data_IF_756930740337
#
_entry.id   IF_756930740337
#
_cell.length_a   1.000
_cell.length_b   1.000
_cell.length_c   1.000
_cell.angle_alpha   90.00
_cell.angle_beta   90.00
_cell.angle_gamma   90.00
#
_symmetry.space_group_name_H-M   'P 1'
#
loop_
_entity.id
_entity.type
_entity.pdbx_description
1 polymer ?
#
# COMPACT_ATOMS: atom_id res chain seq x y z
N UNK A 1 1.62 -5.28 4.41
CA UNK A 1 0.43 -5.27 4.34
C UNK A 1 -0.77 -5.91 4.57
N UNK A 2 -1.81 -6.02 5.00
CA UNK A 2 -2.97 -7.16 5.20
C UNK A 2 -4.39 -6.64 4.59
N UNK A 3 -4.97 -7.60 4.46
CA UNK A 3 -6.05 -8.05 3.76
C UNK A 3 -7.42 -8.56 4.87
N UNK A 4 -8.71 -8.53 4.08
CA UNK A 4 -10.25 -8.67 5.15
C UNK A 4 -9.99 -8.13 6.56
N UNK A 5 -10.25 -9.02 7.53
CA UNK A 5 -10.66 -8.26 9.21
C UNK A 5 -9.13 -8.48 9.92
N UNK A 6 -8.57 -9.80 9.05
CA UNK A 6 -7.50 -10.33 9.99
C UNK A 6 -6.22 -9.06 9.81
N UNK A 7 -5.54 -8.61 10.45
CA UNK A 7 -4.11 -7.96 10.35
C UNK A 7 -2.82 -8.79 10.17
N UNK A 8 -3.06 -9.89 8.90
CA UNK A 8 -2.22 -10.72 9.24
C UNK A 8 -1.43 -9.96 7.59
N UNK A 9 0.23 -10.11 8.14
CA UNK A 9 0.99 -9.37 7.31
C UNK A 9 1.41 -10.71 5.94
N UNK A 10 1.14 -10.24 5.01
CA UNK A 10 1.53 -11.07 3.51
C UNK A 10 2.39 -10.48 2.63
N UNK A 11 3.10 -9.07 3.08
CA UNK A 11 3.78 -8.67 2.05
C UNK A 11 4.26 -7.34 2.25
N UNK A 12 5.64 -6.82 2.14
CA UNK A 12 6.49 -5.16 2.27
C UNK A 12 6.22 -4.78 0.94
N UNK A 13 6.45 -3.32 0.92
CA UNK A 13 6.49 -2.34 -0.25
C UNK A 13 7.90 -2.08 -0.13
N UNK A 14 8.36 -1.49 -1.26
CA UNK A 14 9.28 -0.68 -1.74
C UNK A 14 8.66 0.65 -1.83
N UNK A 15 9.40 1.57 -1.25
CA UNK A 15 9.01 3.25 -1.07
C UNK A 15 10.15 4.04 -1.72
N UNK A 16 9.82 5.25 -1.39
CA UNK A 16 10.47 6.84 -2.22
C UNK A 16 10.60 6.48 -3.63
N UNK A 17 9.62 5.32 -4.60
CA UNK A 17 9.48 5.82 -5.79
C UNK A 17 9.16 7.06 -5.91
N UNK A 18 9.87 7.46 -7.37
CA UNK A 18 9.46 8.56 -7.85
C UNK A 18 8.30 8.93 -8.44
N UNK A 19 7.53 10.04 -8.37
CA UNK A 19 6.34 10.30 -8.60
C UNK A 19 6.31 11.94 -8.99
N UNK A 20 6.71 11.95 -10.18
CA UNK A 20 7.21 13.68 -10.78
C UNK A 20 5.58 13.81 -11.26
N UNK A 21 4.50 13.15 -11.61
CA UNK A 21 3.32 13.49 -11.89
C UNK A 21 2.08 13.82 -10.41
N UNK A 22 2.42 12.77 -9.46
CA UNK A 22 1.90 13.61 -8.27
C UNK A 22 2.06 15.09 -7.38
N UNK A 23 3.93 15.45 -7.84
CA UNK A 23 4.33 16.33 -7.19
C UNK A 23 3.99 17.35 -8.27
N UNK A 24 3.34 17.18 -9.50
CA UNK A 24 3.39 18.39 -10.41
C UNK A 24 1.21 18.82 -10.16
N UNK A 25 0.42 17.67 -10.04
CA UNK A 25 -0.31 17.51 -9.90
C UNK A 25 -0.99 18.28 -8.32
N UNK A 26 -0.42 18.14 -7.01
CA UNK A 26 -0.34 18.73 -5.95
C UNK A 26 0.71 19.83 -5.73
N UNK A 27 1.41 20.67 -6.69
CA UNK A 27 2.00 21.89 -6.75
C UNK A 27 3.37 21.54 -5.83
N UNK A 28 3.93 20.47 -5.37
CA UNK A 28 4.82 20.39 -4.08
C UNK A 28 5.55 19.34 -4.32
N UNK A 29 7.17 19.37 -4.02
CA UNK A 29 8.03 18.74 -4.39
C UNK A 29 8.48 17.58 -3.20
N UNK A 30 7.53 17.82 -1.80
CA UNK A 30 7.49 16.83 -0.76
C UNK A 30 7.22 15.88 -1.61
N UNK A 31 6.03 15.53 -2.66
CA UNK A 31 5.53 14.59 -3.35
C UNK A 31 6.71 13.67 -4.59
N UNK A 32 7.63 14.24 -4.67
CA UNK A 32 8.54 14.08 -5.71
C UNK A 32 8.85 12.13 -5.50
N UNK A 33 8.69 11.64 -4.54
CA UNK A 33 9.19 10.02 -3.83
C UNK A 33 8.64 9.99 -2.88
N UNK A 34 7.25 10.33 -3.27
CA UNK A 34 6.04 9.58 -2.70
C UNK A 34 5.59 8.52 -2.92
N UNK A 35 5.81 7.72 -4.12
CA UNK A 35 5.55 6.57 -4.98
C UNK A 35 5.99 5.09 -3.63
N UNK A 36 5.51 4.13 -3.76
CA UNK A 36 5.68 2.80 -3.36
C UNK A 36 5.24 1.60 -3.92
N UNK A 37 5.64 0.71 -4.26
CA UNK A 37 5.47 -0.68 -5.12
C UNK A 37 5.33 -1.66 -4.17
N UNK A 38 4.71 -2.82 -4.16
CA UNK A 38 4.61 -3.84 -3.97
C UNK A 38 4.06 -4.99 -4.72
N UNK A 39 5.12 -6.52 -4.59
CA UNK A 39 4.70 -7.42 -5.63
C UNK A 39 3.66 -8.08 -4.30
N UNK A 40 2.51 -8.42 -4.61
CA UNK A 40 2.17 -9.64 -3.90
C UNK A 40 2.07 -11.07 -4.52
N UNK A 41 1.95 -11.95 -3.52
CA UNK A 41 1.54 -13.36 -4.52
C UNK A 41 0.44 -13.91 -4.42
N UNK A 42 -0.06 -14.14 -5.65
CA UNK A 42 -2.02 -14.68 -5.56
C UNK A 42 -1.67 -15.88 -5.09
N UNK A 43 -1.15 -16.27 -4.35
CA UNK A 43 -1.55 -17.80 -3.33
C UNK A 43 -1.57 -17.20 -1.44
N UNK A 44 -1.40 -15.83 -1.52
CA UNK A 44 -1.78 -15.62 -0.20
C UNK A 44 -2.88 -14.90 0.28
N UNK A 45 -3.80 -14.60 -0.90
CA UNK A 45 -5.07 -13.96 -0.93
C UNK A 45 -5.66 -14.81 -1.18
N UNK A 46 -6.99 -14.67 -0.61
CA UNK A 46 -8.39 -16.19 -1.18
C UNK A 46 -8.81 -15.56 -2.04
N UNK A 47 -9.39 -16.61 -2.79
CA UNK A 47 -9.76 -16.31 -4.31
C UNK A 47 -11.19 -15.54 -3.94
N UNK A 48 -11.61 -14.67 -5.00
CA UNK A 48 -13.03 -13.41 -4.86
C UNK A 48 -11.96 -12.19 -4.62
N UNK A 49 -12.95 -11.94 -4.30
CA UNK A 49 -12.86 -9.76 -4.58
C UNK A 49 -12.30 -9.70 -3.07
N UNK A 50 -11.18 -9.27 -2.56
CA UNK A 50 -10.31 -8.61 -1.51
C UNK A 50 -9.82 -7.28 -1.26
N UNK A 51 -10.46 -6.90 -0.32
CA UNK A 51 -9.97 -5.41 -0.36
C UNK A 51 -8.27 -5.19 0.34
N UNK A 52 -7.54 -4.92 -0.08
CA UNK A 52 -5.85 -4.23 0.27
C UNK A 52 -5.90 -3.22 1.25
N UNK A 53 -5.15 -3.95 2.16
CA UNK A 53 -5.25 -2.62 3.35
C UNK A 53 -3.12 -2.87 3.56
N UNK A 54 -3.02 -1.11 3.30
CA UNK A 54 -1.48 -0.34 3.59
C UNK A 54 -1.48 -0.05 4.60
N UNK A 55 -0.16 0.15 5.57
CA UNK A 55 0.33 0.71 6.77
C UNK A 55 1.56 1.31 6.58
N UNK A 56 2.24 1.94 6.94
CA UNK A 56 3.10 2.96 7.12
C UNK A 56 3.65 2.43 8.23
N UNK A 57 5.06 2.54 8.79
CA UNK A 57 5.43 2.51 10.13
C UNK A 57 5.97 3.68 10.26
N UNK A 58 5.40 4.33 11.32
CA UNK A 58 5.80 6.19 11.79
C UNK A 58 6.77 5.91 12.89
N UNK A 59 8.15 6.16 12.63
CA UNK A 59 9.27 5.43 13.93
C UNK A 59 9.18 6.54 14.93
N UNK A 60 8.67 7.94 15.02
CA UNK A 60 8.65 9.15 16.34
C UNK A 60 7.65 8.65 16.74
N UNK A 61 6.46 8.13 16.93
CA UNK A 61 5.47 7.84 17.30
C UNK A 61 4.99 6.07 17.39
N UNK A 62 5.91 4.98 17.39
CA UNK A 62 6.16 3.97 16.89
C UNK A 62 5.02 3.01 17.12
N UNK A 63 4.23 4.06 15.98
CA UNK A 63 2.88 3.20 14.85
C UNK A 63 2.60 2.81 13.87
N UNK A 64 2.08 1.86 13.64
CA UNK A 64 1.16 1.98 12.08
C UNK A 64 0.58 2.81 11.67
N UNK A 65 0.49 3.81 10.88
CA UNK A 65 -0.44 4.29 10.54
C UNK A 65 -1.37 3.85 9.01
N UNK A 66 -2.30 3.26 8.92
CA UNK A 66 -3.41 2.97 7.66
C UNK A 66 -3.49 3.85 6.77
N UNK A 67 -3.00 3.74 5.86
CA UNK A 67 -3.58 4.52 4.17
C UNK A 67 -4.47 4.16 3.91
N UNK A 68 -4.98 5.56 3.82
CA UNK A 68 -6.73 5.64 3.32
C UNK A 68 -7.20 4.77 2.40
N UNK A 69 -5.87 4.81 1.16
CA UNK A 69 -6.60 4.37 0.05
C UNK A 69 -7.18 2.67 0.00
N UNK A 70 -8.43 2.13 -0.81
CA UNK A 70 -8.77 0.49 -0.29
C UNK A 70 -8.89 -0.03 -1.67
N UNK A 71 -8.30 -0.03 -2.32
CA UNK A 71 -7.70 -0.83 -3.63
C UNK A 71 -8.42 -2.32 -3.35
N UNK A 72 -9.17 -2.71 -4.31
CA UNK A 72 -10.32 -3.87 -4.38
C UNK A 72 -8.98 -4.81 -5.67
N UNK A 73 -9.04 -6.14 -5.36
CA UNK A 73 -8.62 -6.82 -6.42
C UNK A 73 -9.61 -7.99 -6.66
N UNK A 74 -9.53 -8.57 -7.82
CA UNK A 74 -10.34 -9.68 -7.86
C UNK A 74 -9.62 -10.86 -8.37
N UNK A 75 -9.10 -12.25 -7.32
CA UNK A 75 -8.78 -13.32 -7.63
C UNK A 75 -9.59 -13.92 -8.35
N UNK A 76 -9.45 -14.74 -10.00
CA UNK A 76 -10.22 -15.77 -10.48
C UNK A 76 -8.95 -17.19 -10.59
N UNK A 77 -10.00 -17.91 -10.83
CA UNK A 77 -9.48 -19.43 -11.02
C UNK A 77 -8.28 -19.28 -12.26
#
# INVERSE_FOLDING_TARGET
MSYGSNKSYFASAIVQLDRPDVSKALNSSLYEKSGWEANISFRSIPIGETVIKAWIYEPDIKQFVRLNNKPKIQIVE
#
